data_IF_070208444672
#
_entry.id   IF_070208444672
#
_cell.length_a   1.000
_cell.length_b   1.000
_cell.length_c   1.000
_cell.angle_alpha   90.00
_cell.angle_beta   90.00
_cell.angle_gamma   90.00
#
_symmetry.space_group_name_H-M   'P 1'
#
loop_
_entity.id
_entity.type
_entity.pdbx_description
1 polymer ?
#
# COMPACT_ATOMS: atom_id res chain seq x y z
N UNK A 1 -4.43 30.12 62.79
CA UNK A 1 -4.40 29.14 61.25
C UNK A 1 -3.82 29.36 60.38
N UNK A 2 -2.70 29.42 60.27
CA UNK A 2 -1.69 29.89 58.98
C UNK A 2 -1.88 28.31 57.93
N UNK A 3 -2.12 29.32 56.65
CA UNK A 3 -2.34 28.69 55.54
C UNK A 3 -0.80 28.46 55.25
N UNK A 4 -0.53 27.13 54.97
CA UNK A 4 0.79 27.08 54.09
C UNK A 4 0.98 27.10 52.29
N UNK A 5 1.69 28.08 51.74
CA UNK A 5 1.86 27.75 50.33
C UNK A 5 1.97 26.38 49.49
N UNK A 6 1.36 25.98 48.50
CA UNK A 6 1.36 24.92 47.40
C UNK A 6 2.13 25.19 46.59
N UNK A 7 3.20 24.21 46.54
CA UNK A 7 4.30 24.19 45.67
C UNK A 7 3.91 23.80 44.39
N UNK A 8 4.32 24.19 42.95
CA UNK A 8 3.74 24.01 41.75
C UNK A 8 4.61 23.34 41.09
N UNK A 9 4.43 22.38 40.53
CA UNK A 9 4.96 21.28 39.90
C UNK A 9 5.91 21.40 38.67
N UNK A 10 7.26 21.13 38.73
CA UNK A 10 8.42 21.49 37.87
C UNK A 10 8.03 21.10 36.48
N UNK A 11 8.64 21.65 35.39
CA UNK A 11 8.16 21.86 33.91
C UNK A 11 8.91 20.72 33.45
N UNK A 12 8.50 20.11 32.80
CA UNK A 12 8.92 18.54 32.00
C UNK A 12 10.22 18.89 31.24
N UNK A 13 11.04 17.89 31.43
CA UNK A 13 12.25 17.43 30.41
C UNK A 13 12.26 17.69 29.15
N UNK A 14 13.27 18.65 28.60
CA UNK A 14 13.83 18.81 27.20
C UNK A 14 14.39 17.57 26.73
N UNK A 15 14.45 16.89 25.94
CA UNK A 15 14.92 16.06 25.28
C UNK A 15 16.36 16.36 25.00
N UNK A 16 17.47 15.79 25.36
CA UNK A 16 19.14 15.80 24.90
C UNK A 16 19.45 16.06 23.52
N UNK A 17 20.07 16.45 22.92
CA UNK A 17 20.37 16.88 21.99
C UNK A 17 21.57 15.50 21.82
N UNK A 18 21.63 14.45 20.62
CA UNK A 18 22.42 13.58 20.50
C UNK A 18 23.86 14.43 19.54
N UNK A 19 25.01 14.15 19.88
CA UNK A 19 25.89 14.63 18.37
C UNK A 19 25.96 13.81 16.97
N UNK A 20 25.96 14.97 16.46
CA UNK A 20 25.88 14.56 15.09
C UNK A 20 27.31 13.63 14.99
N UNK A 21 26.66 13.07 14.20
CA UNK A 21 27.55 11.45 13.17
C UNK A 21 28.62 12.92 12.04
N UNK A 22 29.96 12.35 12.23
CA UNK A 22 30.53 12.41 11.19
C UNK A 22 30.26 11.40 10.08
N UNK A 23 30.16 11.95 8.96
CA UNK A 23 29.81 10.99 7.64
C UNK A 23 30.81 11.13 6.94
N UNK A 24 31.80 9.42 7.25
CA UNK A 24 33.10 9.19 6.21
C UNK A 24 32.55 8.90 4.54
N UNK A 25 33.43 9.02 3.98
CA UNK A 25 32.93 9.37 2.69
C UNK A 25 33.12 7.96 1.70
N UNK A 26 32.30 7.44 1.63
CA UNK A 26 32.24 5.77 1.05
C UNK A 26 32.28 6.27 -0.32
N UNK A 27 33.50 4.94 -1.11
CA UNK A 27 33.74 4.60 -2.32
C UNK A 27 33.09 4.66 -3.38
N UNK A 28 32.75 5.03 -4.37
CA UNK A 28 31.55 4.62 -5.57
C UNK A 28 31.59 3.29 -6.15
N UNK A 29 31.18 2.76 -6.59
CA UNK A 29 30.98 1.20 -7.12
C UNK A 29 30.83 1.29 -8.63
N UNK A 30 31.81 0.95 -9.27
CA UNK A 30 31.94 0.68 -10.94
C UNK A 30 31.09 -0.14 -11.30
N UNK A 31 30.44 0.48 -12.56
CA UNK A 31 29.56 -0.07 -13.75
C UNK A 31 29.46 -0.99 -14.24
N UNK A 32 28.34 -2.01 -13.46
CA UNK A 32 28.38 -3.39 -14.33
C UNK A 32 27.25 -3.45 -14.92
N UNK A 33 27.56 -3.92 -16.05
CA UNK A 33 25.91 -4.18 -16.42
C UNK A 33 25.38 -5.45 -16.77
N UNK A 34 23.91 -4.84 -15.82
CA UNK A 34 23.71 -6.30 -15.94
C UNK A 34 21.73 -6.24 -16.54
N UNK A 35 21.81 -7.09 -16.99
CA UNK A 35 20.40 -7.64 -18.32
C UNK A 35 19.31 -7.75 -17.33
N UNK A 36 18.42 -6.78 -18.00
CA UNK A 36 17.19 -6.63 -17.65
C UNK A 36 15.88 -7.97 -17.87
N UNK A 37 16.32 -8.62 -16.59
CA UNK A 37 15.04 -9.58 -17.06
C UNK A 37 14.37 -9.83 -15.34
N UNK A 38 13.58 -9.82 -15.48
CA UNK A 38 12.83 -10.94 -14.24
C UNK A 38 13.32 -10.71 -12.66
N UNK A 39 12.68 -9.61 -12.19
CA UNK A 39 12.54 -9.27 -10.39
C UNK A 39 11.54 -8.91 -10.44
N UNK A 40 10.72 -9.45 -9.54
CA UNK A 40 9.75 -8.96 -9.03
C UNK A 40 9.91 -8.06 -8.29
N UNK A 41 9.07 -6.76 -7.93
CA UNK A 41 9.18 -5.63 -7.30
C UNK A 41 9.49 -5.21 -5.84
N UNK A 42 10.94 -5.82 -5.54
CA UNK A 42 10.91 -5.51 -4.34
C UNK A 42 11.03 -4.18 -3.76
N UNK A 43 10.44 -3.55 -3.09
CA UNK A 43 10.07 -2.28 -2.87
C UNK A 43 10.84 -1.34 -3.86
N UNK A 44 9.62 -0.84 -4.26
CA UNK A 44 9.41 0.66 -5.17
C UNK A 44 10.53 1.65 -4.71
N UNK A 45 11.49 2.02 -5.18
CA UNK A 45 12.12 2.61 -5.27
C UNK A 45 12.05 4.11 -5.51
N UNK A 46 11.25 4.99 -4.91
CA UNK A 46 11.36 6.08 -5.46
C UNK A 46 12.36 7.00 -5.45
N UNK A 47 12.21 7.52 -6.58
CA UNK A 47 13.64 8.37 -7.39
C UNK A 47 13.07 9.93 -6.70
N UNK A 48 13.66 10.96 -5.74
CA UNK A 48 13.13 12.26 -5.96
C UNK A 48 13.90 13.22 -7.10
N UNK A 49 13.56 13.71 -7.35
CA UNK A 49 14.25 14.49 -9.08
C UNK A 49 15.70 13.50 -9.28
N UNK A 50 15.63 12.21 -10.03
CA UNK A 50 16.26 12.03 -10.47
C UNK A 50 16.92 12.78 -11.80
N UNK A 51 18.32 12.88 -11.50
CA UNK A 51 19.19 13.59 -12.49
C UNK A 51 19.45 13.25 -13.84
N UNK A 52 19.49 12.04 -13.52
CA UNK A 52 19.98 10.84 -14.94
C UNK A 52 18.25 11.04 -16.21
N UNK A 53 17.08 11.77 -15.43
CA UNK A 53 16.17 11.71 -16.27
C UNK A 53 16.09 13.32 -16.75
N UNK A 54 15.47 12.74 -18.59
CA UNK A 54 15.37 14.17 -19.33
C UNK A 54 14.10 14.08 -19.32
N UNK A 55 13.59 15.50 -18.17
CA UNK A 55 11.92 15.60 -18.18
C UNK A 55 11.81 16.55 -19.28
N UNK A 56 12.20 17.18 -20.41
CA UNK A 56 11.92 17.26 -21.35
C UNK A 56 11.25 16.76 -22.46
N UNK A 57 11.43 15.27 -22.46
CA UNK A 57 10.38 14.34 -23.24
C UNK A 57 9.25 14.32 -22.61
N UNK A 58 8.93 15.02 -21.32
CA UNK A 58 7.75 14.72 -20.21
C UNK A 58 7.95 13.64 -19.10
N UNK A 59 7.08 13.97 -18.16
CA UNK A 59 7.07 13.29 -17.14
C UNK A 59 6.15 12.72 -16.27
N UNK A 60 5.94 11.78 -16.14
CA UNK A 60 4.47 11.61 -14.85
C UNK A 60 5.27 11.60 -13.36
N UNK A 61 4.57 12.57 -12.00
CA UNK A 61 5.32 12.31 -10.80
C UNK A 61 4.04 12.59 -9.90
N UNK A 62 4.33 12.02 -8.71
CA UNK A 62 3.89 11.74 -7.36
C UNK A 62 3.49 13.15 -7.09
N UNK A 63 2.80 13.55 -6.63
CA UNK A 63 3.57 14.91 -5.59
C UNK A 63 2.60 14.59 -3.98
N UNK A 64 3.13 15.17 -3.10
CA UNK A 64 2.86 15.43 -1.71
C UNK A 64 3.17 16.58 -1.43
N UNK A 65 2.25 17.55 -0.83
CA UNK A 65 2.13 19.06 0.18
C UNK A 65 1.21 18.17 1.32
N UNK A 66 2.24 18.65 2.23
CA UNK A 66 1.81 19.04 3.69
C UNK A 66 1.62 20.42 4.35
N UNK A 67 0.54 20.09 5.46
CA UNK A 67 0.55 21.77 5.97
C UNK A 67 1.81 21.52 7.45
N UNK A 68 2.07 22.26 7.58
CA UNK A 68 3.05 22.73 8.90
C UNK A 68 2.94 23.77 9.39
N UNK A 69 2.48 23.47 11.15
CA UNK A 69 2.75 22.51 11.42
C UNK A 69 1.36 21.53 11.27
N UNK A 70 1.87 19.70 10.95
CA UNK A 70 0.67 18.82 10.39
C UNK A 70 -0.69 19.34 11.72
N UNK A 71 -1.36 19.87 10.26
CA UNK A 71 -2.46 20.76 11.17
C UNK A 71 -4.10 20.18 10.22
N UNK A 72 -5.08 19.29 10.83
CA UNK A 72 -5.99 18.94 9.85
C UNK A 72 -6.89 20.27 9.62
N UNK A 73 -6.18 20.59 8.55
CA UNK A 73 -7.09 22.06 8.53
C UNK A 73 -8.12 21.45 7.53
N UNK A 74 -7.91 20.30 6.11
CA UNK A 74 -8.85 19.84 5.43
C UNK A 74 -9.85 19.62 5.75
N UNK A 75 -10.29 18.87 6.76
CA UNK A 75 -10.92 17.71 6.96
C UNK A 75 -11.06 16.28 7.74
N UNK A 76 -11.86 15.81 8.36
CA UNK A 76 -11.45 14.56 8.75
C UNK A 76 -12.18 13.42 7.99
N UNK A 77 -11.31 12.05 8.33
CA UNK A 77 -11.74 10.65 7.33
C UNK A 77 -12.94 10.14 8.50
N UNK A 78 -13.95 9.63 7.69
CA UNK A 78 -14.95 9.09 8.56
C UNK A 78 -15.59 8.00 7.42
N UNK A 79 -15.90 7.00 7.59
CA UNK A 79 -15.97 5.84 6.54
C UNK A 79 -15.35 5.78 5.37
N UNK A 80 -14.30 5.42 5.45
CA UNK A 80 -13.30 5.71 3.92
C UNK A 80 -13.20 7.19 2.82
N UNK A 81 -14.15 8.21 3.65
CA UNK A 81 -13.69 9.34 3.16
C UNK A 81 -13.32 10.19 3.47
N UNK A 82 -12.84 11.18 2.91
CA UNK A 82 -12.99 12.74 3.44
C UNK A 82 -13.81 13.81 3.82
N UNK A 83 -14.43 13.90 4.94
CA UNK A 83 -15.34 15.00 5.14
C UNK A 83 -14.49 16.62 5.02
N UNK A 84 -14.17 17.05 3.75
CA UNK A 84 -14.04 18.11 3.73
C UNK A 84 -14.17 19.59 4.29
N UNK A 85 -13.36 20.23 4.63
CA UNK A 85 -13.88 21.65 5.82
C UNK A 85 -14.21 22.56 4.26
N UNK A 86 -14.46 23.63 4.47
CA UNK A 86 -14.51 24.79 3.60
C UNK A 86 -12.98 25.53 2.81
N UNK A 87 -12.42 25.27 3.93
CA UNK A 87 -10.82 25.27 3.23
C UNK A 87 -10.56 24.15 2.51
N UNK A 88 -10.78 23.05 2.65
CA UNK A 88 -10.59 21.44 2.30
C UNK A 88 -11.23 21.75 0.88
N UNK A 89 -12.16 21.94 0.76
CA UNK A 89 -13.24 22.12 -0.47
C UNK A 89 -12.48 22.86 -1.55
N UNK A 90 -11.59 24.34 -1.08
CA UNK A 90 -10.97 25.41 -1.74
C UNK A 90 -9.60 24.87 -2.27
N UNK A 91 -9.17 24.12 -1.43
CA UNK A 91 -8.19 22.99 -1.80
C UNK A 91 -8.30 22.40 -2.46
N UNK A 92 -9.53 21.59 -2.55
CA UNK A 92 -9.55 20.21 -3.78
C UNK A 92 -10.56 21.02 -5.05
N UNK A 93 -10.60 22.26 -5.02
CA UNK A 93 -11.02 23.10 -6.52
C UNK A 93 -10.01 23.46 -6.95
N UNK A 94 -9.02 24.15 -6.29
CA UNK A 94 -7.76 24.56 -7.04
C UNK A 94 -6.86 23.44 -7.36
N UNK A 95 -6.93 22.15 -6.69
CA UNK A 95 -6.12 21.20 -7.51
C UNK A 95 -6.53 20.78 -8.62
N UNK A 96 -8.17 20.54 -9.15
CA UNK A 96 -8.80 20.40 -10.23
C UNK A 96 -8.97 21.67 -11.05
N UNK A 97 -8.25 22.66 -10.52
CA UNK A 97 -8.39 24.07 -11.65
C UNK A 97 -6.80 23.84 -12.29
N UNK A 98 -5.94 23.04 -11.87
CA UNK A 98 -4.58 23.29 -11.71
C UNK A 98 -4.03 23.43 -13.48
N UNK A 99 -4.41 22.58 -14.46
CA UNK A 99 -4.51 22.03 -15.76
C UNK A 99 -5.42 23.19 -16.39
N UNK A 100 -5.95 24.31 -16.23
CA UNK A 100 -6.65 25.31 -16.67
C UNK A 100 -5.93 26.44 -16.82
N UNK A 101 -5.08 26.54 -15.42
CA UNK A 101 -4.57 27.64 -15.32
C UNK A 101 -2.69 27.29 -16.02
N UNK A 102 -2.52 26.08 -16.35
CA UNK A 102 -1.30 25.77 -16.66
C UNK A 102 -1.66 24.10 -17.38
N UNK A 103 -1.56 24.40 -19.13
CA UNK A 103 -1.96 23.59 -20.54
C UNK A 103 -0.80 22.65 -20.00
N UNK A 104 0.18 22.37 -19.79
CA UNK A 104 1.38 22.08 -20.05
C UNK A 104 1.45 20.98 -18.21
N UNK A 105 0.28 21.11 -17.61
CA UNK A 105 0.34 19.98 -16.64
C UNK A 105 -1.39 19.51 -16.52
N UNK A 106 -1.00 17.64 -16.91
CA UNK A 106 -2.66 16.90 -16.98
C UNK A 106 -2.50 16.15 -15.39
N UNK A 107 -3.61 16.72 -14.64
CA UNK A 107 -4.04 15.82 -13.43
C UNK A 107 -4.78 14.54 -13.58
N UNK A 108 -4.48 13.62 -12.46
CA UNK A 108 -4.96 12.21 -12.35
C UNK A 108 -5.39 12.19 -11.40
N UNK A 109 -5.07 11.40 -10.86
CA UNK A 109 -5.41 10.20 -9.24
C UNK A 109 -5.18 11.86 -8.11
N UNK A 110 -5.82 12.47 -7.15
CA UNK A 110 -5.43 13.00 -6.18
C UNK A 110 -6.09 13.13 -5.38
N UNK A 111 -6.06 13.39 -4.01
CA UNK A 111 -6.98 13.43 -2.53
C UNK A 111 -6.12 14.36 -2.01
N UNK A 112 -7.50 15.16 -1.31
CA UNK A 112 -7.11 15.90 -0.01
C UNK A 112 -6.98 15.06 1.67
N UNK A 113 -6.24 14.75 1.85
CA UNK A 113 -6.26 14.69 3.15
C UNK A 113 -6.33 15.61 4.23
N UNK A 114 -6.72 15.11 5.45
CA UNK A 114 -6.92 16.09 6.38
C UNK A 114 -5.54 16.95 6.44
N UNK A 115 -4.30 16.59 6.63
CA UNK A 115 -3.00 17.86 6.82
C UNK A 115 -2.33 17.89 5.62
N UNK A 116 -2.25 16.76 4.42
CA UNK A 116 -1.67 17.03 3.11
C UNK A 116 -2.47 16.75 1.80
N UNK A 117 -2.20 17.15 0.73
CA UNK A 117 -2.68 16.53 -0.42
C UNK A 117 -1.70 15.33 -0.68
N UNK A 118 -2.52 14.53 -1.53
CA UNK A 118 -1.58 13.74 -2.81
C UNK A 118 -2.05 13.91 -4.20
N UNK A 119 -1.56 14.22 -5.13
CA UNK A 119 -1.82 13.90 -6.49
C UNK A 119 -0.93 13.31 -7.40
N UNK A 120 -1.24 12.59 -8.92
CA UNK A 120 -0.59 12.11 -9.96
C UNK A 120 -0.45 13.62 -10.70
N UNK A 121 0.45 13.83 -11.19
CA UNK A 121 0.38 14.89 -12.78
C UNK A 121 1.07 14.27 -13.43
N UNK A 122 1.20 14.65 -15.13
CA UNK A 122 1.75 14.36 -15.91
C UNK A 122 2.32 15.67 -16.77
N UNK A 123 3.84 15.77 -17.01
CA UNK A 123 4.11 17.20 -17.98
C UNK A 123 4.68 17.23 -18.67
N UNK A 124 3.97 17.88 -19.94
CA UNK A 124 4.02 17.72 -21.06
C UNK A 124 5.63 17.49 -21.43
N UNK A 125 5.38 17.30 -22.75
CA UNK A 125 6.88 17.02 -23.58
C UNK A 125 6.95 18.42 -24.35
N UNK A 126 8.63 18.69 -24.64
CA UNK A 126 8.64 19.87 -25.28
C UNK A 126 8.71 21.23 -24.29
N UNK A 127 8.88 20.82 -22.56
CA UNK A 127 8.64 22.06 -21.85
C UNK A 127 10.74 22.45 -21.90
N UNK A 128 11.04 23.61 -22.21
CA UNK A 128 12.59 24.15 -21.92
C UNK A 128 12.70 23.96 -20.22
N UNK A 129 11.67 24.00 -19.46
CA UNK A 129 11.83 24.14 -17.75
C UNK A 129 10.91 23.61 -17.15
N UNK A 130 10.71 22.02 -17.60
CA UNK A 130 9.85 21.03 -16.87
C UNK A 130 9.29 21.38 -15.63
N UNK A 131 10.50 21.36 -14.40
CA UNK A 131 10.59 21.51 -13.03
C UNK A 131 10.41 22.94 -12.55
N UNK A 132 10.33 24.03 -13.47
CA UNK A 132 10.27 25.41 -13.53
C UNK A 132 8.83 25.43 -13.30
N UNK A 133 8.16 25.27 -14.20
CA UNK A 133 7.13 24.65 -14.55
C UNK A 133 6.10 24.23 -13.82
N UNK A 134 6.40 22.73 -13.20
CA UNK A 134 5.74 22.77 -12.13
C UNK A 134 5.81 23.17 -10.74
N UNK A 135 6.93 23.51 -10.32
CA UNK A 135 7.16 24.55 -8.98
C UNK A 135 6.22 25.88 -9.23
N UNK A 136 6.15 26.41 -10.41
CA UNK A 136 5.17 27.55 -10.76
C UNK A 136 3.97 27.32 -9.89
N UNK A 137 3.75 26.31 -10.78
CA UNK A 137 2.23 25.81 -10.56
C UNK A 137 1.66 25.15 -8.99
N UNK A 138 2.82 24.84 -8.92
CA UNK A 138 2.79 24.16 -6.98
C UNK A 138 2.42 26.01 -6.36
N UNK A 139 3.22 26.48 -6.37
CA UNK A 139 3.80 27.69 -5.52
C UNK A 139 2.24 28.67 -5.91
N UNK A 140 1.74 28.63 -7.10
CA UNK A 140 0.78 29.72 -7.33
C UNK A 140 -0.45 28.88 -6.44
N UNK A 141 -0.50 28.08 -6.22
CA UNK A 141 -1.48 26.88 -5.79
C UNK A 141 -1.76 27.10 -4.19
N UNK A 142 -0.44 27.04 -3.37
CA UNK A 142 0.18 27.23 -1.90
C UNK A 142 -0.38 28.78 -1.96
N UNK A 143 -0.28 29.66 -2.60
CA UNK A 143 0.12 30.97 -2.66
C UNK A 143 -1.82 31.28 -2.50
N UNK A 144 -2.54 30.95 -3.37
CA UNK A 144 -4.00 31.11 -3.12
C UNK A 144 -4.58 30.54 -2.53
N UNK A 145 -4.30 29.12 -1.72
CA UNK A 145 -4.88 28.45 -0.57
C UNK A 145 -4.55 28.91 0.90
N UNK A 146 -3.53 29.53 1.04
CA UNK A 146 -2.79 30.74 2.03
C UNK A 146 -3.30 31.55 2.05
N UNK A 147 -3.43 32.40 0.68
CA UNK A 147 -4.45 33.82 1.06
C UNK A 147 -6.11 33.33 1.61
N UNK A 148 -6.56 32.37 0.79
CA UNK A 148 -8.26 32.21 1.30
C UNK A 148 -7.95 31.88 3.13
N UNK A 149 -6.82 30.92 3.24
CA UNK A 149 -7.06 30.48 5.17
C UNK A 149 -6.94 31.73 5.50
N UNK A 150 -5.78 32.60 5.26
CA UNK A 150 -5.63 33.96 5.92
C UNK A 150 -6.98 34.79 6.25
N UNK A 151 -7.56 34.79 5.00
CA UNK A 151 -8.73 35.70 5.23
C UNK A 151 -9.54 34.72 6.31
N UNK A 152 -9.90 33.41 5.79
CA UNK A 152 -11.35 33.10 6.11
C UNK A 152 -10.83 32.22 7.83
N UNK A 153 -9.18 32.18 8.20
CA UNK A 153 -9.15 31.44 9.83
C UNK A 153 -8.05 31.74 10.51
N UNK A 154 -7.32 33.18 9.67
CA UNK A 154 -6.20 33.75 9.98
C UNK A 154 -4.96 33.71 10.09
N UNK A 155 -4.66 32.33 9.17
CA UNK A 155 -3.64 31.71 9.21
C UNK A 155 -2.64 31.89 8.06
N UNK A 156 -1.59 33.09 9.04
CA UNK A 156 -0.48 33.47 7.72
C UNK A 156 0.36 32.51 7.07
N UNK A 157 0.72 31.28 7.36
CA UNK A 157 0.69 30.11 6.54
C UNK A 157 0.32 28.85 6.85
N UNK A 158 0.39 27.76 6.22
CA UNK A 158 -0.62 26.46 6.15
C UNK A 158 0.11 25.52 5.58
N UNK A 159 1.18 26.07 4.85
CA UNK A 159 1.89 24.46 4.23
C UNK A 159 3.22 24.66 4.67
N UNK A 160 3.92 23.17 4.13
CA UNK A 160 5.17 23.16 4.63
C UNK A 160 6.08 24.13 3.42
N UNK A 161 7.54 24.26 3.53
CA UNK A 161 7.73 24.93 2.73
C UNK A 161 8.88 23.50 1.93
N UNK A 162 8.61 24.04 0.40
CA UNK A 162 8.64 23.14 -0.94
C UNK A 162 7.10 22.19 -0.67
N UNK A 163 7.74 21.32 -1.39
CA UNK A 163 6.65 19.61 -1.46
C UNK A 163 7.74 18.54 -1.59
N UNK A 164 6.87 17.20 -2.03
CA UNK A 164 7.82 15.78 -2.23
C UNK A 164 7.58 15.40 -3.08
N UNK A 165 7.99 15.15 -4.65
CA UNK A 165 7.79 14.48 -5.52
C UNK A 165 8.94 13.36 -6.18
N UNK A 166 8.39 12.67 -6.56
CA UNK A 166 8.56 11.40 -6.99
C UNK A 166 8.72 11.29 -8.56
N UNK A 167 9.30 10.97 -9.46
CA UNK A 167 9.09 10.17 -10.85
C UNK A 167 8.83 8.61 -11.16
N UNK A 168 8.18 8.50 -11.86
CA UNK A 168 6.88 7.65 -12.05
C UNK A 168 7.33 6.89 -13.28
N UNK A 169 8.15 6.05 -13.59
CA UNK A 169 8.49 5.67 -14.28
C UNK A 169 8.05 4.52 -15.59
N UNK A 170 6.93 3.98 -14.97
CA UNK A 170 6.50 3.08 -15.87
C UNK A 170 4.68 3.37 -15.38
N UNK A 171 3.88 2.70 -16.32
CA UNK A 171 2.60 2.46 -16.19
C UNK A 171 2.02 1.98 -15.35
N UNK A 172 2.91 0.73 -14.63
CA UNK A 172 2.64 -0.07 -13.38
C UNK A 172 2.80 0.87 -12.00
N UNK A 173 3.88 1.81 -11.89
CA UNK A 173 3.60 2.75 -10.83
C UNK A 173 2.47 4.11 -10.81
N UNK A 174 2.59 4.31 -12.05
CA UNK A 174 1.19 5.20 -11.63
C UNK A 174 0.16 4.75 -11.61
N UNK A 175 0.02 3.71 -11.78
CA UNK A 175 -1.18 2.44 -11.69
C UNK A 175 -1.05 2.36 -9.97
N UNK A 176 -0.40 1.87 -9.26
CA UNK A 176 0.10 1.73 -7.50
C UNK A 176 -0.51 3.02 -7.39
N UNK A 177 0.32 4.25 -7.85
CA UNK A 177 0.55 5.27 -7.37
C UNK A 177 -0.98 6.15 -7.16
N UNK A 178 -1.52 5.90 -8.17
CA UNK A 178 -3.10 6.26 -8.37
C UNK A 178 -3.83 5.42 -7.00
N UNK A 179 -4.06 4.04 -7.14
CA UNK A 179 -4.70 3.13 -6.12
C UNK A 179 -4.17 3.83 -4.81
N UNK A 180 -2.76 3.96 -4.32
CA UNK A 180 -2.36 4.34 -3.17
C UNK A 180 -3.03 5.84 -2.89
N UNK A 181 -3.42 6.84 -3.83
CA UNK A 181 -4.06 8.24 -3.41
C UNK A 181 -5.55 8.03 -3.27
N UNK A 182 -6.24 7.17 -3.81
CA UNK A 182 -7.72 6.62 -3.72
C UNK A 182 -7.95 5.62 -2.77
N UNK A 183 -7.59 5.00 -2.02
CA UNK A 183 -7.55 4.33 -0.88
C UNK A 183 -6.63 4.75 0.58
N UNK A 184 -5.78 6.27 0.26
CA UNK A 184 -5.57 7.08 1.10
C UNK A 184 -6.63 7.25 1.97
N UNK A 185 -7.51 7.81 2.39
CA UNK A 185 -8.50 7.64 3.35
C UNK A 185 -9.05 6.50 3.85
N UNK A 186 -8.90 5.28 3.43
CA UNK A 186 -9.38 4.04 3.87
C UNK A 186 -8.38 3.63 4.67
N UNK A 187 -6.69 3.76 4.23
CA UNK A 187 -5.73 3.65 4.69
C UNK A 187 -5.52 3.97 6.24
N UNK A 188 -5.96 5.75 6.27
CA UNK A 188 -5.84 6.79 7.21
C UNK A 188 -7.14 6.37 8.51
N UNK A 189 -8.20 5.76 8.19
CA UNK A 189 -9.23 5.17 9.40
C UNK A 189 -8.66 4.18 9.62
N UNK A 190 -8.35 2.58 8.89
CA UNK A 190 -7.98 1.48 9.82
C UNK A 190 -6.66 2.14 10.47
N UNK A 191 -6.19 3.13 9.75
CA UNK A 191 -4.79 2.92 10.74
C UNK A 191 -5.06 3.55 12.04
N UNK A 192 -5.89 4.38 12.33
CA UNK A 192 -5.84 5.60 13.22
C UNK A 192 -7.35 5.30 14.13
N UNK A 193 -8.41 4.80 13.13
CA UNK A 193 -10.28 4.96 13.96
C UNK A 193 -10.11 3.57 14.22
N UNK A 194 -9.44 2.34 13.06
CA UNK A 194 -9.85 1.66 13.26
C UNK A 194 -8.47 0.62 13.30
N UNK A 195 -7.57 0.42 14.28
CA UNK A 195 -6.14 0.04 13.99
C UNK A 195 -6.19 -1.35 14.11
N UNK A 196 -6.91 -2.29 14.74
CA UNK A 196 -7.14 -3.18 14.96
C UNK A 196 -7.14 -4.23 13.71
N UNK A 197 -7.87 -3.62 12.63
CA UNK A 197 -7.97 -4.56 11.34
C UNK A 197 -6.65 -4.29 11.05
N UNK A 198 -5.67 -3.82 11.13
CA UNK A 198 -4.26 -3.64 10.59
C UNK A 198 -3.05 -4.34 11.19
N UNK A 199 -4.02 -4.53 13.15
CA UNK A 199 -2.95 -5.83 13.81
C UNK A 199 -1.96 -6.56 13.37
N UNK A 200 -0.83 -6.59 13.62
CA UNK A 200 -0.10 -7.95 13.39
C UNK A 200 -0.07 -8.62 14.57
N UNK A 201 -0.47 -9.86 14.02
CA UNK A 201 -1.16 -11.31 14.75
C UNK A 201 0.56 -11.98 15.28
N UNK A 202 0.88 -11.73 16.04
CA UNK A 202 2.44 -12.81 16.20
C UNK A 202 2.48 -13.63 17.57
N UNK A 203 2.94 -14.88 17.85
CA UNK A 203 2.30 -16.11 17.50
C UNK A 203 1.49 -15.90 16.68
N UNK A 204 0.59 -16.67 15.68
CA UNK A 204 -0.99 -17.18 15.08
C UNK A 204 -0.70 -18.74 15.53
N UNK A 205 -1.49 -19.26 16.61
CA UNK A 205 -1.72 -20.34 16.69
C UNK A 205 -3.16 -20.63 16.17
N UNK A 206 -2.99 -22.19 15.07
CA UNK A 206 -4.26 -22.58 14.75
C UNK A 206 -4.08 -24.00 14.13
N UNK A 207 -5.32 -24.88 14.26
CA UNK A 207 -5.24 -25.87 13.91
C UNK A 207 -4.59 -26.47 12.49
N UNK A 208 -4.74 -25.61 11.66
CA UNK A 208 -3.92 -25.35 10.11
C UNK A 208 -2.76 -25.52 10.35
N UNK A 209 -2.06 -25.54 11.21
CA UNK A 209 -0.64 -25.32 10.88
C UNK A 209 0.00 -26.30 11.82
N UNK A 210 1.71 -26.28 11.85
CA UNK A 210 2.49 -27.64 12.48
C UNK A 210 2.59 -26.20 13.73
N UNK A 211 2.22 -27.21 15.25
CA UNK A 211 2.47 -26.22 16.47
C UNK A 211 3.87 -25.56 16.69
N UNK A 212 4.70 -26.10 15.66
CA UNK A 212 6.38 -26.00 15.66
C UNK A 212 6.50 -24.73 14.77
N UNK A 213 5.38 -24.92 13.75
CA UNK A 213 5.71 -23.40 13.36
C UNK A 213 5.46 -22.05 13.83
N UNK A 214 6.30 -21.03 13.27
CA UNK A 214 6.03 -19.46 13.98
C UNK A 214 5.40 -18.82 12.78
N UNK A 215 3.91 -18.32 13.17
CA UNK A 215 3.13 -17.66 11.64
C UNK A 215 2.91 -16.40 12.58
N UNK A 216 2.63 -15.32 11.67
CA UNK A 216 2.25 -13.95 11.74
C UNK A 216 1.30 -13.80 10.69
N UNK A 217 0.29 -13.36 10.98
CA UNK A 217 -0.83 -12.55 9.94
C UNK A 217 -1.23 -11.46 10.18
N UNK A 218 -2.19 -10.64 9.09
CA UNK A 218 -2.75 -9.32 9.55
C UNK A 218 -4.45 -9.35 8.75
N UNK A 219 -5.17 -9.16 9.56
CA UNK A 219 -6.49 -9.59 8.86
C UNK A 219 -7.47 -10.36 9.83
N UNK A 220 -7.80 -11.18 8.80
CA UNK A 220 -9.42 -11.82 9.64
C UNK A 220 -8.87 -13.05 10.04
N UNK A 221 -8.75 -13.46 11.42
CA UNK A 221 -8.23 -14.59 11.83
C UNK A 221 -9.26 -15.78 11.42
N UNK A 222 -10.33 -15.69 11.91
CA UNK A 222 -11.67 -16.47 11.76
C UNK A 222 -11.46 -17.52 10.42
N UNK A 223 -11.00 -16.44 9.14
CA UNK A 223 -10.35 -17.46 8.14
C UNK A 223 -10.04 -18.99 8.00
N UNK A 224 -8.89 -19.23 9.24
CA UNK A 224 -8.35 -20.14 9.38
C UNK A 224 -8.86 -20.98 10.33
N UNK A 225 -10.40 -20.82 10.75
CA UNK A 225 -11.23 -21.74 11.65
C UNK A 225 -11.35 -22.98 10.94
N UNK A 226 -10.89 -24.19 11.32
CA UNK A 226 -10.86 -25.36 10.69
C UNK A 226 -12.44 -26.05 10.20
N UNK A 227 -13.58 -25.25 10.75
CA UNK A 227 -15.27 -25.35 10.30
C UNK A 227 -15.24 -25.10 8.91
N UNK A 228 -14.32 -23.85 8.42
CA UNK A 228 -14.05 -23.10 7.01
C UNK A 228 -13.69 -24.21 6.12
N UNK A 229 -14.53 -23.73 4.65
CA UNK A 229 -14.30 -24.63 3.35
C UNK A 229 -12.87 -23.79 2.99
N UNK A 230 -11.41 -24.68 3.14
CA UNK A 230 -10.73 -23.39 2.28
C UNK A 230 -10.11 -23.99 0.96
N UNK A 231 -10.02 -23.72 -0.21
CA UNK A 231 -9.60 -24.52 -1.49
C UNK A 231 -8.05 -23.53 -1.40
N UNK A 232 -7.15 -24.64 -1.57
CA UNK A 232 -5.95 -24.02 -2.49
C UNK A 232 -5.60 -23.89 -3.51
N UNK A 233 -5.16 -22.88 -4.26
CA UNK A 233 -4.69 -22.98 -5.42
C UNK A 233 -3.17 -22.53 -6.05
N UNK A 234 -3.27 -23.20 -7.14
CA UNK A 234 -1.75 -23.13 -7.44
C UNK A 234 -1.95 -23.10 -9.57
N UNK A 235 -1.65 -22.30 -9.82
CA UNK A 235 -1.71 -22.20 -11.57
C UNK A 235 -0.94 -22.04 -11.58
N UNK A 236 0.02 -23.18 -12.85
CA UNK A 236 1.23 -23.09 -14.09
C UNK A 236 1.02 -22.23 -14.38
N UNK A 237 2.30 -21.61 -14.79
CA UNK A 237 2.59 -20.23 -15.90
C UNK A 237 2.76 -20.87 -17.34
N UNK A 238 1.99 -22.18 -17.92
CA UNK A 238 2.14 -22.72 -18.95
C UNK A 238 0.62 -22.46 -19.00
N UNK A 239 -0.15 -21.75 -18.58
CA UNK A 239 -1.75 -21.44 -18.80
C UNK A 239 -1.76 -20.53 -19.03
N UNK A 240 -2.18 -19.76 -20.04
CA UNK A 240 -2.55 -19.07 -21.10
C UNK A 240 -3.65 -18.28 -20.98
N UNK A 241 -4.83 -18.71 -20.87
CA UNK A 241 -6.25 -18.34 -20.63
C UNK A 241 -6.81 -18.75 -19.48
N UNK A 242 -6.57 -17.68 -18.94
CA UNK A 242 -6.97 -17.77 -17.12
C UNK A 242 -8.30 -17.78 -17.17
N UNK A 243 -9.42 -17.46 -18.02
CA UNK A 243 -10.99 -17.50 -17.98
C UNK A 243 -11.07 -18.74 -17.35
N UNK A 244 -11.36 -19.99 -17.75
CA UNK A 244 -11.68 -21.25 -17.11
C UNK A 244 -11.15 -21.37 -15.33
N UNK A 245 -9.65 -20.84 -15.44
CA UNK A 245 -9.89 -20.87 -13.58
C UNK A 245 -10.63 -19.87 -12.89
N UNK A 246 -10.25 -18.83 -13.20
CA UNK A 246 -11.14 -17.56 -13.05
C UNK A 246 -12.47 -18.40 -12.20
N UNK A 247 -13.53 -18.84 -13.49
CA UNK A 247 -14.79 -18.54 -13.08
C UNK A 247 -14.62 -20.01 -12.24
N UNK A 248 -14.08 -20.90 -12.22
CA UNK A 248 -13.87 -22.17 -11.44
C UNK A 248 -13.65 -21.48 -10.13
N UNK A 249 -12.42 -20.21 -9.82
CA UNK A 249 -12.62 -20.30 -8.77
C UNK A 249 -13.78 -18.88 -7.61
N UNK A 250 -14.38 -18.44 -8.80
CA UNK A 250 -15.46 -17.66 -8.42
C UNK A 250 -16.39 -18.58 -8.25
N UNK A 251 -16.84 -19.88 -8.48
CA UNK A 251 -17.98 -20.89 -8.33
C UNK A 251 -17.61 -21.39 -6.97
N UNK A 252 -16.22 -21.23 -6.38
CA UNK A 252 -15.99 -22.25 -5.56
C UNK A 252 -16.07 -21.47 -4.38
N UNK A 253 -16.02 -19.62 -4.75
CA UNK A 253 -16.13 -18.48 -3.55
C UNK A 253 -17.73 -18.81 -3.52
N UNK A 254 -18.30 -18.59 -4.49
CA UNK A 254 -19.98 -18.16 -3.96
C UNK A 254 -20.07 -19.94 -3.10
N UNK A 255 -19.78 -21.03 -3.63
CA UNK A 255 -19.92 -22.36 -2.70
C UNK A 255 -19.04 -22.03 -1.08
N UNK A 256 -19.20 -20.91 -0.65
CA UNK A 256 -18.63 -20.96 0.27
C UNK A 256 -16.90 -21.25 0.74
N UNK A 257 -16.41 -21.37 -0.24
CA UNK A 257 -15.06 -21.74 -0.11
C UNK A 257 -13.99 -20.33 -0.10
N UNK A 258 -13.28 -20.89 0.84
CA UNK A 258 -12.62 -19.43 0.87
C UNK A 258 -10.89 -19.82 0.60
N UNK A 259 -10.46 -18.90 -0.42
CA UNK A 259 -9.46 -19.17 -1.77
C UNK A 259 -8.27 -18.98 -0.66
N UNK A 260 -7.29 -19.91 -0.80
CA UNK A 260 -6.24 -20.08 -0.18
C UNK A 260 -4.86 -20.08 -1.60
N UNK A 261 -3.81 -18.42 -1.57
CA UNK A 261 -2.94 -19.13 -2.89
C UNK A 261 -1.52 -18.46 -2.34
N UNK A 262 -0.38 -18.13 -2.65
CA UNK A 262 0.29 -17.18 -2.75
C UNK A 262 0.44 -15.97 -3.75
N UNK A 263 -0.32 -16.14 -5.20
CA UNK A 263 -0.53 -15.11 -5.82
C UNK A 263 -0.07 -14.95 -6.76
N UNK A 264 1.00 -15.72 -6.80
CA UNK A 264 2.48 -15.37 -8.02
C UNK A 264 2.26 -15.78 -9.49
N UNK A 265 1.46 -16.59 -9.53
CA UNK A 265 1.68 -16.92 -11.02
C UNK A 265 0.73 -16.07 -11.94
N UNK A 266 0.74 -15.83 -13.30
CA UNK A 266 -0.32 -15.17 -14.00
C UNK A 266 -1.70 -15.09 -13.48
N UNK A 267 -1.72 -16.78 -13.67
CA UNK A 267 -3.22 -17.18 -13.35
C UNK A 267 -3.86 -16.73 -12.21
N UNK A 268 -3.21 -16.82 -11.23
CA UNK A 268 -3.41 -17.00 -9.22
C UNK A 268 -3.19 -15.53 -9.11
N UNK A 269 -3.16 -14.53 -10.07
CA UNK A 269 -3.25 -13.16 -10.11
C UNK A 269 -4.06 -12.46 -10.47
N UNK A 270 -4.88 -13.41 -11.61
CA UNK A 270 -5.85 -13.27 -12.29
C UNK A 270 -6.98 -13.51 -11.81
N UNK A 271 -7.20 -14.85 -11.05
CA UNK A 271 -8.40 -15.09 -9.83
C UNK A 271 -8.32 -14.25 -8.77
N UNK A 272 -6.94 -13.51 -8.04
CA UNK A 272 -7.03 -12.84 -7.10
C UNK A 272 -7.97 -11.65 -7.00
N UNK A 273 -7.69 -10.92 -8.70
CA UNK A 273 -8.14 -10.14 -9.23
C UNK A 273 -9.71 -10.08 -9.16
N UNK A 274 -10.07 -11.21 -9.87
CA UNK A 274 -11.57 -11.38 -9.67
C UNK A 274 -12.29 -11.90 -8.04
N UNK A 275 -11.31 -12.23 -7.52
CA UNK A 275 -12.01 -12.33 -6.00
C UNK A 275 -11.93 -10.77 -5.52
N UNK A 276 -10.71 -10.47 -5.58
CA UNK A 276 -11.37 -8.84 -5.10
C UNK A 276 -12.24 -8.29 -5.28
N UNK A 277 -12.77 -8.16 -6.94
CA UNK A 277 -13.68 -7.55 -6.92
C UNK A 277 -15.21 -8.01 -6.71
N UNK A 278 -15.13 -9.24 -6.21
CA UNK A 278 -16.59 -9.99 -5.64
C UNK A 278 -16.65 -9.87 -4.45
N UNK A 279 -17.57 -9.15 -4.00
CA UNK A 279 -18.30 -9.02 -2.68
C UNK A 279 -18.54 -10.68 -2.35
N UNK A 280 -17.99 -10.86 -1.00
CA UNK A 280 -18.35 -11.54 0.10
C UNK A 280 -17.34 -12.92 -0.41
N UNK A 281 -16.50 -12.64 -1.40
CA UNK A 281 -15.14 -13.81 -2.07
C UNK A 281 -14.32 -13.17 -0.62
N UNK A 282 -14.08 -14.97 -0.15
CA UNK A 282 -13.31 -14.74 1.14
C UNK A 282 -11.48 -15.31 0.53
N UNK A 283 -10.37 -14.28 1.44
CA UNK A 283 -9.11 -15.25 1.02
C UNK A 283 -8.08 -15.24 1.65
N UNK A 284 -6.99 -16.22 1.35
CA UNK A 284 -6.27 -16.45 2.35
C UNK A 284 -4.80 -15.84 0.97
N UNK A 285 -3.98 -14.90 1.71
CA UNK A 285 -2.60 -14.64 0.49
C UNK A 285 -1.72 -14.92 1.88
N UNK A 286 -0.99 -16.05 1.31
CA UNK A 286 0.11 -16.99 2.43
C UNK A 286 1.33 -16.14 1.16
N UNK A 287 2.03 -15.84 2.40
CA UNK A 287 3.59 -14.97 1.67
C UNK A 287 5.14 -15.66 1.63
N UNK A 288 5.61 -15.67 0.55
CA UNK A 288 6.68 -16.36 0.66
C UNK A 288 7.63 -16.38 1.60
N UNK A 289 7.51 -14.92 2.16
CA UNK A 289 8.08 -14.69 3.60
C UNK A 289 7.68 -14.41 4.63
N UNK A 290 8.59 -13.83 5.97
CA UNK A 290 8.01 -13.84 7.06
C UNK A 290 6.94 -12.88 6.96
N UNK A 291 6.11 -11.96 7.62
CA UNK A 291 5.49 -10.55 8.09
C UNK A 291 6.61 -9.50 9.06
N UNK A 292 6.87 -8.81 8.26
CA UNK A 292 8.17 -7.76 9.36
C UNK A 292 7.12 -6.81 9.68
N UNK A 293 7.51 -6.44 10.99
CA UNK A 293 6.92 -5.60 12.06
C UNK A 293 6.15 -4.56 11.69
N UNK A 294 7.00 -3.92 10.08
CA UNK A 294 6.53 -2.27 9.65
C UNK A 294 5.86 -3.09 8.33
N UNK A 295 5.60 -4.24 8.01
CA UNK A 295 4.71 -4.71 6.99
C UNK A 295 3.33 -3.66 6.63
N UNK A 296 3.02 -3.73 5.78
CA UNK A 296 1.73 -3.09 5.36
C UNK A 296 1.18 -3.67 4.35
N UNK A 297 -0.18 -4.21 4.37
CA UNK A 297 -0.47 -4.87 3.09
C UNK A 297 -0.96 -3.81 2.27
N UNK A 298 -0.67 -4.31 0.92
CA UNK A 298 -1.09 -3.97 -0.54
C UNK A 298 -2.51 -2.65 -0.26
N UNK A 299 -2.21 -1.68 -0.94
CA UNK A 299 -3.92 -1.02 -0.55
C UNK A 299 -5.06 -1.97 -1.65
N UNK A 300 -4.87 -2.39 -2.13
CA UNK A 300 -5.76 -3.77 -2.68
C UNK A 300 -6.20 -4.60 -1.68
N UNK A 301 -6.03 -4.60 -1.12
CA UNK A 301 -6.51 -5.60 0.57
C UNK A 301 -7.13 -4.80 1.56
N UNK A 302 -7.23 -3.42 1.67
CA UNK A 302 -7.32 -2.28 2.64
C UNK A 302 -9.09 -2.62 2.87
N UNK A 303 -9.66 -2.63 1.58
CA UNK A 303 -11.12 -2.90 1.42
C UNK A 303 -11.68 -4.19 2.10
N UNK A 304 -11.18 -5.26 1.12
CA UNK A 304 -11.30 -6.69 1.95
C UNK A 304 -10.79 -6.83 3.40
N UNK A 305 -9.74 -6.52 3.94
CA UNK A 305 -9.32 -6.83 5.30
C UNK A 305 -10.63 -5.90 6.28
N UNK A 306 -11.17 -4.27 5.98
CA UNK A 306 -12.35 -3.81 6.51
C UNK A 306 -13.40 -4.79 6.55
N UNK A 307 -13.84 -5.85 5.19
CA UNK A 307 -14.96 -6.12 5.35
C UNK A 307 -14.97 -8.08 6.19
N UNK A 308 -14.00 -8.11 6.72
CA UNK A 308 -13.35 -9.16 7.18
C UNK A 308 -13.60 -10.74 6.42
N UNK A 309 -13.01 -10.31 5.26
CA UNK A 309 -12.86 -11.26 3.92
C UNK A 309 -11.29 -11.54 3.38
N UNK A 310 -10.45 -10.95 4.36
CA UNK A 310 -9.05 -11.07 3.75
C UNK A 310 -8.18 -11.48 4.91
N UNK A 311 -7.11 -12.70 4.93
CA UNK A 311 -6.12 -12.49 5.67
C UNK A 311 -4.42 -12.80 5.26
N UNK A 312 -3.83 -12.08 5.33
CA UNK A 312 -2.30 -12.25 5.21
C UNK A 312 -1.29 -13.34 6.25
N UNK A 313 -1.33 -14.30 5.64
CA UNK A 313 -0.25 -15.19 6.40
C UNK A 313 1.20 -15.50 5.83
N UNK A 314 2.61 -15.10 6.58
CA UNK A 314 3.45 -15.47 6.43
C UNK A 314 4.31 -16.16 7.41
N UNK A 315 5.15 -16.86 7.30
CA UNK A 315 6.01 -18.21 8.10
C UNK A 315 7.22 -17.85 8.65
N UNK A 316 7.66 -18.06 9.68
CA UNK A 316 9.37 -17.70 10.14
C UNK A 316 9.73 -16.52 11.12
N UNK A 317 10.82 -16.41 11.28
CA UNK A 317 11.63 -15.50 12.51
C UNK A 317 12.29 -15.06 11.57
N UNK A 318 12.97 -15.71 10.13
CA UNK A 318 14.25 -15.20 10.16
C UNK A 318 13.80 -14.67 8.46
N UNK A 319 14.71 -13.70 8.27
CA UNK A 319 14.55 -13.11 6.75
C UNK A 319 15.13 -13.82 5.77
N UNK A 320 13.93 -14.68 5.31
CA UNK A 320 13.88 -15.30 4.05
C UNK A 320 13.49 -14.44 2.65
N UNK A 321 15.27 -14.54 1.99
CA UNK A 321 15.23 -14.07 0.64
C UNK A 321 13.88 -15.01 -0.30
N UNK A 322 13.41 -13.82 -1.08
CA UNK A 322 12.53 -14.62 -2.49
C UNK A 322 13.54 -15.54 -3.35
N UNK A 323 13.49 -16.84 -2.38
CA UNK A 323 14.32 -17.35 -3.62
C UNK A 323 13.27 -18.36 -4.36
N UNK A 324 13.57 -19.40 -5.19
CA UNK A 324 12.91 -20.49 -5.91
C UNK A 324 12.04 -21.34 -4.81
N UNK A 325 13.27 -21.81 -4.48
CA UNK A 325 12.75 -22.72 -3.30
C UNK A 325 11.91 -22.17 -1.98
N UNK A 326 11.66 -21.09 -1.76
CA UNK A 326 11.09 -20.42 -0.66
C UNK A 326 9.35 -20.94 -1.63
N UNK A 327 9.59 -20.73 -2.53
CA UNK A 327 8.29 -20.40 -3.46
C UNK A 327 7.67 -22.08 -3.55
N UNK A 328 8.76 -22.97 -3.23
CA UNK A 328 8.21 -24.45 -3.71
C UNK A 328 7.87 -24.90 -2.29
N UNK A 329 8.74 -24.85 -1.36
CA UNK A 329 8.06 -25.07 0.35
C UNK A 329 6.75 -24.61 0.60
N UNK A 330 6.66 -22.81 -0.26
CA UNK A 330 5.27 -21.86 0.19
C UNK A 330 4.16 -23.00 -0.53
N UNK A 331 4.35 -23.87 -1.92
CA UNK A 331 3.18 -24.76 -2.35
C UNK A 331 3.01 -25.87 -1.26
N UNK A 332 3.81 -26.72 -0.69
CA UNK A 332 3.63 -27.85 0.02
C UNK A 332 2.80 -26.97 1.55
N UNK A 333 3.31 -26.24 2.06
CA UNK A 333 2.35 -25.36 2.64
C UNK A 333 0.81 -25.20 2.61
N UNK A 334 0.69 -24.49 1.35
CA UNK A 334 -0.40 -24.13 1.11
C UNK A 334 -1.62 -25.07 1.11
N UNK A 335 -0.93 -26.68 0.71
CA UNK A 335 -1.95 -27.65 0.36
C UNK A 335 -1.88 -28.33 1.94
N UNK A 336 -1.09 -28.31 3.09
CA UNK A 336 -1.65 -28.82 4.11
C UNK A 336 -2.34 -27.50 5.10
N UNK A 337 -2.33 -26.55 4.64
CA UNK A 337 -3.35 -25.82 5.27
C UNK A 337 -4.57 -25.70 4.91
N UNK A 338 -4.63 -26.10 3.70
CA UNK A 338 -6.12 -26.43 2.95
C UNK A 338 -6.85 -27.60 3.53
N UNK A 339 -6.03 -28.96 3.55
CA UNK A 339 -6.54 -30.03 3.79
C UNK A 339 -6.42 -30.10 5.79
N UNK A 340 -5.87 -29.64 6.85
CA UNK A 340 -6.21 -29.40 7.77
C UNK A 340 -6.96 -29.20 8.50
N UNK A 341 -8.50 -29.20 7.89
CA UNK A 341 -10.28 -29.06 7.78
C UNK A 341 -10.64 -29.39 6.90
N UNK A 342 -12.13 -29.15 6.50
CA UNK A 342 -13.18 -29.55 5.47
C UNK A 342 -11.79 -28.18 4.22
N UNK A 343 -10.99 -28.80 3.17
CA UNK A 343 -10.47 -28.14 2.59
C UNK A 343 -10.20 -29.40 1.14
N UNK A 344 -10.08 -28.68 0.10
CA UNK A 344 -9.19 -28.98 -1.50
C UNK A 344 -7.92 -28.38 -1.65
N UNK A 345 -7.53 -28.88 -2.73
CA UNK A 345 -6.06 -28.14 -3.03
C UNK A 345 -6.34 -28.89 -4.53
N UNK A 346 -6.26 -27.65 -5.12
CA UNK A 346 -6.04 -27.85 -6.65
C UNK A 346 -4.95 -27.51 -7.83
N UNK A 347 -4.16 -28.23 -8.09
CA UNK A 347 -3.40 -27.29 -9.34
C UNK A 347 -4.21 -27.85 -10.56
N UNK A 348 -3.73 -26.07 -10.99
CA UNK A 348 -4.37 -26.29 -12.47
C UNK A 348 -2.90 -26.12 -13.38
N UNK A 349 -3.66 -26.90 -14.54
CA UNK A 349 -2.40 -27.48 -15.66
C UNK A 349 -3.15 -27.01 -16.82
N UNK A 350 -2.43 -27.07 -18.03
CA UNK A 350 -2.82 -26.40 -19.20
C UNK A 350 -4.26 -27.38 -19.74
N UNK A 351 -4.10 -28.51 -19.52
CA UNK A 351 -5.26 -29.72 -19.48
C UNK A 351 -6.35 -29.84 -18.67
N UNK A 352 -6.37 -28.88 -17.45
CA UNK A 352 -7.38 -28.59 -16.59
C UNK A 352 -6.71 -28.24 -15.39
N UNK A 353 -7.75 -28.45 -13.96
CA UNK A 353 -7.80 -28.85 -12.60
C UNK A 353 -6.98 -30.02 -12.24
N UNK A 354 -5.71 -30.48 -11.52
CA UNK A 354 -6.07 -31.96 -10.65
C UNK A 354 -5.91 -31.20 -9.39
N UNK A 355 -6.46 -32.55 -8.78
CA UNK A 355 -6.32 -32.61 -7.39
C UNK A 355 -5.38 -32.57 -6.64
N UNK A 356 -4.30 -32.12 -5.85
CA UNK A 356 -3.30 -32.55 -5.07
C UNK A 356 -3.71 -33.31 -3.91
N UNK A 357 -2.96 -34.06 -3.75
CA UNK A 357 -3.02 -35.51 -2.12
C UNK A 357 -1.92 -34.73 -1.57
N UNK A 358 -1.90 -34.54 0.11
CA UNK A 358 -0.56 -34.64 1.09
C UNK A 358 0.73 -35.37 0.09
N UNK A 359 1.51 -35.22 -0.26
CA UNK A 359 2.93 -36.18 0.14
C UNK A 359 3.03 -36.61 1.10
N UNK A 360 2.64 -38.05 1.69
CA UNK A 360 2.89 -38.95 3.19
C UNK A 360 4.58 -38.92 3.17
#
# INVERSE_FOLDING_TARGET
MTRLPTASPPPPFAPARQPRRQVDPRPQPQRQSLSLESRAPSRVKYYRRYHGYDYSRGASLFITISTEPRLALFGRVKNAAVELTPLGKIVAESIAAMPRFNPAIALFEWVVMPDHVHFNVNLAAGLDEPLKTLGAAIRKFKTYTTTVARKTLGLNSIWQQGYHDYLLLSESFIASTGRYIRYNPLKHELRYNQPEFLHLHEPVASPRFDPCDYWKAIGELSLLDPSNKVLSLRVSRKVIDHSRVVKRMLDAANAGYTILSGFISPGEVAVRNALLATPEARLIHILPSQIAHAHKPDSRFLEPIRERRFLEIGRGNEDIEFARTACLDLNDEIVKIAQAGEGLSIYWLPDGPHKLSPQA
#
